data_IF_221072245566
#
_entry.id   IF_221072245566
#
_cell.length_a   1.000
_cell.length_b   1.000
_cell.length_c   1.000
_cell.angle_alpha   90.00
_cell.angle_beta   90.00
_cell.angle_gamma   90.00
#
_symmetry.space_group_name_H-M   'P 1'
#
loop_
_entity.id
_entity.type
_entity.pdbx_description
1 polymer ?
#
# COMPACT_ATOMS: atom_id res chain seq x y z
N UNK A 1 6.00 -3.89 -10.46
CA UNK A 1 6.25 -3.43 -9.29
C UNK A 1 4.75 -3.17 -8.62
N UNK A 2 4.49 -3.77 -7.54
CA UNK A 2 3.36 -3.18 -6.61
C UNK A 2 3.86 -2.33 -5.84
N UNK A 3 3.01 -1.29 -5.76
CA UNK A 3 2.73 -0.50 -4.76
C UNK A 3 1.83 -0.92 -3.47
N UNK A 4 1.80 -1.17 -2.91
CA UNK A 4 -0.13 -1.23 -1.62
C UNK A 4 -0.01 -0.33 -0.29
N UNK A 5 -0.72 0.51 -0.86
CA UNK A 5 -1.08 1.53 0.26
C UNK A 5 -1.94 0.87 1.18
N UNK A 6 -2.33 1.18 2.74
CA UNK A 6 -2.91 0.39 3.84
C UNK A 6 -4.05 -0.27 3.65
N UNK A 7 -4.58 0.36 2.89
CA UNK A 7 -6.47 -0.52 2.41
C UNK A 7 -6.48 -1.70 1.81
N UNK A 8 -5.25 -1.61 0.65
CA UNK A 8 -5.44 -2.59 -0.22
C UNK A 8 -4.04 -3.84 0.61
N UNK A 9 -3.09 -3.73 1.15
CA UNK A 9 -2.31 -4.37 1.79
C UNK A 9 -3.04 -5.08 2.95
N UNK A 10 -4.00 -4.43 3.81
CA UNK A 10 -4.73 -5.16 4.91
C UNK A 10 -5.47 -5.93 4.25
N UNK A 11 -5.44 -6.31 3.31
CA UNK A 11 -6.27 -7.37 2.43
C UNK A 11 -5.71 -8.60 2.44
N UNK A 12 -4.29 -8.70 2.67
CA UNK A 12 -3.35 -9.91 2.93
C UNK A 12 -4.18 -10.31 4.52
N UNK A 13 -4.45 -9.57 4.90
CA UNK A 13 -4.70 -10.48 6.75
C UNK A 13 -5.77 -10.59 6.57
N UNK A 14 -7.02 -9.85 6.39
CA UNK A 14 -8.56 -9.64 6.82
C UNK A 14 -9.18 -10.57 5.50
N UNK A 15 -9.89 -11.44 6.10
CA UNK A 15 -10.80 -12.03 5.04
C UNK A 15 -11.67 -11.43 4.56
N UNK A 16 -11.79 -10.46 3.47
CA UNK A 16 -12.76 -9.38 3.29
C UNK A 16 -12.67 -10.20 1.23
N UNK A 17 -13.32 -8.67 0.58
CA UNK A 17 -13.17 -8.57 -0.48
C UNK A 17 -12.08 -8.19 -1.25
N UNK A 18 -11.61 -9.14 -2.06
CA UNK A 18 -9.91 -8.73 -2.28
C UNK A 18 -9.03 -9.28 -2.16
N UNK A 19 -9.37 -10.01 -0.68
CA UNK A 19 -8.08 -10.70 -0.32
C UNK A 19 -7.36 -11.91 -1.31
N UNK A 20 -8.18 -12.70 -1.89
CA UNK A 20 -7.43 -13.23 -2.70
C UNK A 20 -6.79 -12.93 -4.02
N UNK A 21 -7.29 -12.28 -4.29
CA UNK A 21 -6.28 -11.29 -5.46
C UNK A 21 -5.24 -10.81 -4.97
N UNK A 22 -5.04 -10.03 -3.70
CA UNK A 22 -3.81 -9.61 -2.87
C UNK A 22 -2.46 -10.75 -2.63
N UNK A 23 -3.38 -11.74 -1.50
CA UNK A 23 -2.89 -13.22 -2.16
C UNK A 23 -1.93 -13.28 -3.40
N UNK A 24 -2.94 -13.52 -4.17
CA UNK A 24 -1.99 -14.26 -5.32
C UNK A 24 -0.99 -13.38 -5.61
N UNK A 25 -1.41 -11.86 -5.89
CA UNK A 25 -0.10 -10.60 -6.16
C UNK A 25 1.21 -11.39 -5.18
N UNK A 26 0.57 -11.42 -3.71
CA UNK A 26 2.18 -11.87 -3.32
C UNK A 26 2.98 -12.88 -3.44
N UNK A 27 2.04 -13.94 -3.78
CA UNK A 27 2.63 -15.72 -4.18
C UNK A 27 3.04 -15.20 -5.86
N UNK A 28 3.13 -14.53 -6.69
CA UNK A 28 4.14 -14.55 -8.31
C UNK A 28 5.13 -13.82 -7.78
N UNK A 29 5.58 -13.47 -6.71
CA UNK A 29 6.93 -12.89 -6.86
C UNK A 29 6.97 -11.71 -7.39
N UNK A 30 6.07 -11.07 -7.66
CA UNK A 30 6.40 -9.61 -7.66
C UNK A 30 6.66 -8.96 -6.50
N UNK A 31 7.91 -7.87 -7.17
CA UNK A 31 8.18 -6.82 -6.12
C UNK A 31 7.02 -6.00 -5.43
N UNK A 32 6.80 -6.30 -3.91
CA UNK A 32 5.59 -5.71 -3.34
C UNK A 32 6.79 -4.19 -2.46
N UNK A 33 5.81 -3.05 -2.27
CA UNK A 33 5.98 -1.57 -2.11
C UNK A 33 5.37 -1.28 -1.21
N UNK A 34 5.53 -0.68 -0.24
CA UNK A 34 4.46 0.18 0.79
C UNK A 34 5.64 0.92 1.24
N UNK A 35 5.07 2.36 1.85
CA UNK A 35 5.56 3.14 2.61
C UNK A 35 5.35 2.93 4.36
N UNK A 36 6.74 3.18 4.71
CA UNK A 36 6.67 2.76 6.35
C UNK A 36 5.44 3.04 7.21
N UNK A 37 4.73 4.39 6.86
CA UNK A 37 3.72 4.99 7.35
C UNK A 37 2.56 3.47 7.57
N UNK A 38 2.62 2.79 6.43
CA UNK A 38 2.15 1.07 6.74
C UNK A 38 2.12 0.70 7.71
N UNK A 39 3.49 0.67 8.31
CA UNK A 39 3.42 -0.59 9.50
C UNK A 39 2.27 0.17 10.82
N UNK A 40 2.19 1.32 10.79
CA UNK A 40 1.32 1.70 11.62
C UNK A 40 0.04 1.51 11.60
N UNK A 41 -0.43 1.94 10.21
CA UNK A 41 -1.57 1.61 9.79
C UNK A 41 -2.03 0.00 10.05
N UNK A 42 -1.74 -0.91 9.27
CA UNK A 42 -1.85 -2.08 9.33
C UNK A 42 -1.86 -2.48 11.25
N UNK A 43 -0.75 -2.36 11.56
CA UNK A 43 -1.12 -2.53 12.94
C UNK A 43 -2.32 -1.63 14.20
N UNK A 44 -2.80 -0.36 13.42
CA UNK A 44 -3.94 0.09 13.90
C UNK A 44 -5.10 -0.73 13.62
N UNK A 45 -5.26 -1.24 12.29
CA UNK A 45 -6.31 -2.07 11.83
C UNK A 45 -6.54 -3.25 12.53
N UNK A 46 -5.40 -3.89 12.73
CA UNK A 46 -5.66 -5.18 13.84
C UNK A 46 -5.81 -5.11 15.31
N UNK A 47 -5.69 -4.57 16.08
CA UNK A 47 -5.85 -3.75 17.21
C UNK A 47 -7.26 -3.14 17.33
N UNK A 48 -7.33 -2.27 16.65
CA UNK A 48 -8.98 -1.67 16.27
C UNK A 48 -9.96 -3.20 16.47
N UNK A 49 -9.95 -3.86 15.05
CA UNK A 49 -10.87 -4.59 15.00
C UNK A 49 -11.00 -5.98 15.84
N UNK A 50 -10.12 -5.98 16.42
CA UNK A 50 -9.39 -6.93 17.89
C UNK A 50 -10.74 -6.40 19.13
N UNK A 51 -10.10 -5.01 19.24
CA UNK A 51 -11.63 -3.93 20.13
C UNK A 51 -13.05 -4.46 19.84
N UNK A 52 -13.02 -3.85 18.98
CA UNK A 52 -14.41 -4.16 18.29
C UNK A 52 -14.65 -5.79 18.37
N UNK A 53 -13.75 -6.56 18.96
CA UNK A 53 -14.44 -8.46 18.53
C UNK A 53 -14.55 -8.67 17.41
N UNK A 54 -13.85 -8.55 16.46
CA UNK A 54 -14.17 -9.06 15.41
C UNK A 54 -13.30 -10.53 15.40
N UNK A 55 -12.62 -10.49 16.25
CA UNK A 55 -11.90 -12.06 16.26
C UNK A 55 -11.31 -11.87 17.77
N UNK A 56 -10.55 -13.42 17.97
CA UNK A 56 -10.45 -13.61 19.24
C UNK A 56 -8.64 -13.26 19.57
N UNK A 57 -8.34 -13.64 20.89
CA UNK A 57 -7.04 -13.63 21.46
C UNK A 57 -6.01 -13.88 20.35
N UNK A 58 -6.52 -15.55 19.81
CA UNK A 58 -5.48 -16.07 18.82
C UNK A 58 -5.13 -15.95 17.65
N UNK A 59 -5.84 -15.30 17.06
CA UNK A 59 -6.13 -14.97 15.35
C UNK A 59 -5.55 -13.09 15.61
N UNK A 60 -5.70 -12.64 16.92
CA UNK A 60 -4.66 -11.28 16.85
C UNK A 60 -3.87 -11.54 17.10
N UNK A 61 -2.95 -12.79 17.75
CA UNK A 61 -1.69 -13.26 17.48
C UNK A 61 -1.04 -13.72 16.24
N UNK A 62 -1.93 -14.09 15.41
CA UNK A 62 -1.76 -15.09 14.37
C UNK A 62 -1.64 -13.80 12.89
N UNK A 63 -2.67 -13.03 13.55
CA UNK A 63 -2.40 -11.88 11.99
C UNK A 63 -1.13 -10.95 12.45
N UNK A 64 -0.83 -9.93 13.63
CA UNK A 64 0.02 -9.64 13.64
C UNK A 64 1.37 -10.44 13.17
N UNK A 65 1.93 -11.68 13.86
CA UNK A 65 2.55 -12.25 13.53
C UNK A 65 2.63 -12.15 11.67
N UNK A 66 2.08 -12.64 10.91
CA UNK A 66 1.83 -12.93 9.51
C UNK A 66 2.20 -11.77 9.32
N UNK A 67 1.85 -10.25 9.95
CA UNK A 67 2.13 -9.32 9.02
C UNK A 67 4.09 -8.83 9.63
N UNK A 68 4.31 -9.05 10.50
CA UNK A 68 5.55 -8.78 10.84
C UNK A 68 6.56 -9.92 9.88
N UNK A 69 5.80 -10.94 9.78
CA UNK A 69 7.08 -11.82 8.51
C UNK A 69 7.04 -10.73 7.68
N UNK A 70 5.68 -10.68 6.84
CA UNK A 70 5.44 -10.51 5.58
C UNK A 70 6.12 -8.96 5.81
N UNK A 71 6.09 -7.83 6.32
CA UNK A 71 7.08 -6.66 6.75
C UNK A 71 8.88 -7.28 6.83
N UNK A 72 8.92 -8.04 7.70
CA UNK A 72 10.50 -8.24 7.95
C UNK A 72 11.18 -8.68 6.39
N UNK A 73 10.07 -9.67 5.24
CA UNK A 73 10.77 -10.52 4.62
C UNK A 73 10.26 -10.56 3.27
N UNK A 74 9.01 -9.99 2.50
CA UNK A 74 8.58 -10.07 1.61
C UNK A 74 8.06 -8.64 0.96
N UNK A 75 8.05 -7.49 1.59
CA UNK A 75 7.80 -6.29 1.78
C UNK A 75 8.73 -5.43 1.45
N UNK A 76 9.40 -4.62 0.87
CA UNK A 76 10.01 -3.42 0.36
C UNK A 76 9.48 -2.30 1.07
N UNK A 77 9.97 -1.58 2.09
CA UNK A 77 9.52 -0.07 2.59
C UNK A 77 10.69 0.55 2.15
N UNK A 78 9.83 1.78 1.90
CA UNK A 78 9.98 3.29 1.57
C UNK A 78 9.58 3.76 2.62
N UNK A 79 10.57 4.71 3.04
CA UNK A 79 11.09 5.81 4.19
C UNK A 79 10.22 7.00 3.67
N UNK A 80 9.68 7.94 4.76
CA UNK A 80 9.17 9.42 4.38
C UNK A 80 10.55 10.36 4.64
N UNK A 81 11.00 10.08 4.10
CA UNK A 81 12.11 11.47 3.72
C UNK A 81 11.40 12.76 2.88
N UNK A 82 12.29 13.53 2.56
CA UNK A 82 11.71 14.80 2.27
C UNK A 82 11.65 14.36 0.23
N UNK A 83 12.25 13.09 -0.32
CA UNK A 83 11.88 13.38 -1.63
C UNK A 83 10.40 12.56 -2.14
N UNK A 84 10.31 11.41 -1.43
CA UNK A 84 8.81 10.99 -1.20
C UNK A 84 8.18 11.75 -0.85
N UNK A 85 8.43 12.94 0.14
CA UNK A 85 7.11 13.89 0.29
C UNK A 85 7.22 15.58 -0.99
N UNK A 86 7.47 15.38 -1.85
CA UNK A 86 8.13 16.62 -2.41
C UNK A 86 6.68 16.63 -3.11
N UNK A 87 5.74 15.48 -3.65
CA UNK A 87 4.32 15.55 -3.83
C UNK A 87 3.11 16.39 -3.51
N UNK A 88 3.65 15.95 -1.92
CA UNK A 88 2.69 15.78 -0.76
C UNK A 88 1.69 17.50 -0.63
N UNK A 89 3.02 18.60 -1.00
CA UNK A 89 1.75 19.63 -0.76
C UNK A 89 1.02 19.62 -1.74
N UNK A 90 0.96 19.50 -3.19
CA UNK A 90 0.37 20.12 -4.22
C UNK A 90 -1.16 18.75 -4.42
N UNK A 91 -0.84 17.53 -3.41
CA UNK A 91 -1.53 16.89 -3.74
C UNK A 91 -3.10 17.00 -2.10
N UNK A 92 -2.22 17.65 -0.93
CA UNK A 92 -3.14 17.84 0.11
C UNK A 92 -3.96 19.62 -0.44
N UNK A 93 -3.11 20.63 -1.17
CA UNK A 93 -3.88 21.62 -1.70
C UNK A 93 -5.29 21.21 -3.19
N UNK A 94 -4.71 20.40 -3.74
CA UNK A 94 -5.32 19.92 -5.20
C UNK A 94 -6.46 18.87 -4.83
N UNK A 95 -6.53 18.15 -3.76
CA UNK A 95 -7.25 17.05 -3.63
C UNK A 95 -7.65 17.10 -1.81
N UNK A 96 -9.53 17.00 -1.66
CA UNK A 96 -9.43 16.56 -0.28
C UNK A 96 -9.20 14.86 -0.17
N UNK A 97 -7.48 14.86 0.18
CA UNK A 97 -7.31 13.47 1.13
C UNK A 97 -7.05 14.01 2.61
N UNK A 98 -7.14 12.95 3.00
CA UNK A 98 -6.58 12.36 4.10
C UNK A 98 -5.01 12.63 4.45
N UNK A 99 -4.50 12.81 6.12
CA UNK A 99 -2.78 13.17 6.21
C UNK A 99 -1.76 11.86 4.94
N UNK A 100 -2.79 10.76 5.62
CA UNK A 100 -1.99 9.32 5.10
C UNK A 100 -2.19 9.06 3.87
N UNK A 101 -3.38 8.94 3.10
CA UNK A 101 -3.72 9.01 1.92
C UNK A 101 -2.85 9.74 1.25
N UNK A 102 -2.26 10.89 1.09
CA UNK A 102 -1.36 11.79 0.93
C UNK A 102 -0.42 11.56 0.82
N UNK A 103 0.17 11.44 2.00
CA UNK A 103 1.69 10.72 2.12
C UNK A 103 1.90 9.09 1.23
N UNK A 104 1.08 8.01 1.32
CA UNK A 104 0.62 6.76 0.55
C UNK A 104 1.28 7.48 -0.66
N UNK A 105 0.15 7.90 -1.43
CA UNK A 105 0.49 8.84 -2.82
C UNK A 105 1.59 9.49 -3.05
N UNK A 106 1.79 10.30 -2.66
CA UNK A 106 3.04 11.00 -2.56
C UNK A 106 4.48 10.22 -3.01
N UNK A 107 4.49 8.84 -1.99
CA UNK A 107 5.44 7.95 -1.78
C UNK A 107 5.30 7.08 -3.24
N UNK A 108 4.43 6.81 -3.24
CA UNK A 108 3.74 5.78 -4.74
C UNK A 108 5.01 6.63 -5.75
N UNK A 109 4.52 8.19 -6.12
CA UNK A 109 4.54 8.89 -7.13
C UNK A 109 5.92 8.62 -7.18
N UNK A 110 6.69 9.56 -5.98
CA UNK A 110 8.58 9.29 -5.77
C UNK A 110 8.81 8.01 -6.47
N UNK A 111 7.98 6.69 -6.20
CA UNK A 111 8.70 5.67 -6.81
C UNK A 111 8.66 5.31 -7.90
N UNK A 112 7.41 5.95 -8.55
CA UNK A 112 7.66 5.52 -9.59
C UNK A 112 8.24 6.47 -10.57
N UNK A 113 8.47 7.59 -10.47
CA UNK A 113 9.46 8.82 -10.54
C UNK A 113 10.96 8.38 -10.67
N UNK A 114 11.58 7.93 -9.73
CA UNK A 114 12.35 7.30 -9.01
C UNK A 114 13.28 6.15 -10.44
N UNK A 115 11.89 5.15 -10.94
CA UNK A 115 12.19 4.23 -11.41
C UNK A 115 12.37 4.84 -13.03
N UNK A 116 12.05 6.07 -13.46
CA UNK A 116 11.72 6.84 -14.81
C UNK A 116 13.27 7.15 -14.71
N UNK A 117 13.74 7.87 -13.52
CA UNK A 117 15.52 8.41 -13.61
C UNK A 117 15.99 7.37 -13.54
N UNK A 118 16.27 6.19 -13.38
CA UNK A 118 17.21 4.80 -12.71
C UNK A 118 17.66 5.23 -12.15
N UNK A 119 16.92 5.38 -10.66
CA UNK A 119 17.17 5.47 -9.32
C UNK A 119 17.03 3.83 -8.59
N UNK A 120 16.30 3.32 -9.06
CA UNK A 120 16.10 2.22 -9.22
C UNK A 120 15.95 1.26 -9.77
N UNK A 121 17.20 -0.17 -9.85
CA UNK A 121 17.68 -0.83 -11.23
C UNK A 121 16.16 -1.64 -11.34
N UNK A 122 15.34 -1.33 -11.98
CA UNK A 122 14.35 -2.65 -12.74
C UNK A 122 14.84 -2.95 -13.85
N UNK A 123 13.84 -3.46 -14.19
CA UNK A 123 13.90 -4.14 -15.66
C UNK A 123 13.03 -3.12 -16.82
N UNK A 124 13.80 -3.13 -18.16
CA UNK A 124 13.62 -2.32 -18.88
C UNK A 124 11.63 -2.65 -19.29
N UNK A 125 11.09 -1.28 -18.91
CA UNK A 125 9.72 -0.88 -19.05
C UNK A 125 9.02 -1.58 -17.88
N UNK A 126 9.42 -1.77 -16.64
CA UNK A 126 8.71 -2.10 -15.29
C UNK A 126 8.29 -0.96 -14.97
N UNK A 127 6.89 -0.85 -14.68
CA UNK A 127 5.87 0.09 -14.27
C UNK A 127 6.06 -0.27 -12.31
N UNK A 128 5.34 0.77 -11.98
CA UNK A 128 4.48 0.98 -10.56
C UNK A 128 3.23 0.97 -10.92
N UNK A 129 2.34 0.09 -10.72
CA UNK A 129 1.45 0.06 -10.07
C UNK A 129 0.67 0.07 -8.49
N UNK A 130 -0.23 0.99 -8.69
CA UNK A 130 -0.88 1.30 -7.32
C UNK A 130 -1.93 0.76 -7.09
N UNK A 131 -1.77 0.09 -5.76
CA UNK A 131 -2.60 -0.99 -4.80
C UNK A 131 -3.78 0.12 -3.88
N UNK A 132 -4.71 -0.11 -3.93
CA UNK A 132 -5.85 0.77 -3.44
C UNK A 132 -7.02 0.19 -3.32
N UNK A 133 -7.50 -0.03 -2.36
CA UNK A 133 -9.33 -0.29 -2.26
C UNK A 133 -9.48 1.15 -1.84
N UNK A 134 -9.48 2.43 -1.65
CA UNK A 134 -10.57 3.45 -1.49
C UNK A 134 -10.58 3.98 -2.73
N UNK A 135 -11.99 3.92 -3.10
CA UNK A 135 -11.88 5.20 -4.91
C UNK A 135 -11.71 6.13 -4.76
N UNK A 136 -12.07 7.12 -3.77
CA UNK A 136 -11.55 8.45 -3.32
C UNK A 136 -9.93 8.44 -4.22
N UNK A 137 -8.76 8.05 -3.05
CA UNK A 137 -7.85 7.91 -3.28
C UNK A 137 -7.26 7.19 -4.99
N UNK A 138 -7.77 6.13 -5.25
CA UNK A 138 -7.51 5.55 -6.76
C UNK A 138 -8.24 6.53 -7.43
N UNK A 139 -9.30 7.42 -7.77
CA UNK A 139 -9.55 8.04 -8.64
C UNK A 139 -8.38 9.58 -8.31
N UNK A 140 -7.58 9.53 -7.81
CA UNK A 140 -6.37 11.01 -7.32
C UNK A 140 -5.49 10.40 -8.15
N UNK A 141 -5.30 8.67 -7.52
CA UNK A 141 -3.90 8.37 -8.52
C UNK A 141 -4.03 8.18 -9.80
N UNK A 142 -5.03 7.84 -10.35
CA UNK A 142 -5.34 8.09 -12.03
C UNK A 142 -4.93 9.14 -12.05
N UNK A 143 -5.44 10.43 -12.03
CA UNK A 143 -5.12 11.58 -11.95
C UNK A 143 -4.04 12.34 -12.24
N UNK A 144 -3.04 11.56 -11.32
CA UNK A 144 -1.67 11.65 -10.85
C UNK A 144 -0.85 10.67 -12.11
N UNK A 145 -1.37 10.11 -12.61
CA UNK A 145 -0.97 9.42 -14.02
C UNK A 145 -0.24 7.97 -13.19
N UNK A 146 -0.99 7.58 -12.09
CA UNK A 146 -0.43 5.87 -11.67
C UNK A 146 -1.28 5.06 -12.27
N UNK A 147 -0.82 3.76 -12.82
CA UNK A 147 -1.39 2.72 -13.26
C UNK A 147 -2.29 2.09 -11.77
N UNK A 148 -3.37 1.78 -11.53
CA UNK A 148 -4.53 1.58 -10.28
C UNK A 148 -4.57 0.26 -10.45
N UNK A 149 -4.31 -0.56 -9.31
CA UNK A 149 -5.18 -1.68 -8.70
C UNK A 149 -6.12 -1.39 -7.91
N UNK A 150 -7.29 -1.94 -8.04
CA UNK A 150 -8.09 -2.15 -7.06
C UNK A 150 -8.07 -3.48 -6.56
N UNK A 151 -8.38 -4.28 -5.24
CA UNK A 151 -8.51 -5.84 -5.40
C UNK A 151 -9.64 -5.89 -5.08
N UNK A 152 -10.87 -4.97 -4.97
CA UNK A 152 -11.96 -5.01 -4.61
C UNK A 152 -13.11 -5.03 -5.88
N UNK A 153 -12.52 -5.01 -7.09
CA UNK A 153 -12.62 -4.92 -8.32
C UNK A 153 -12.39 -5.92 -9.28
N UNK A 154 -11.24 -6.41 -9.12
CA UNK A 154 -10.63 -7.79 -9.88
C UNK A 154 -11.40 -8.75 -9.17
N UNK A 155 -11.66 -9.62 -10.45
CA UNK A 155 -12.26 -11.50 -10.52
C UNK A 155 -11.09 -12.07 -10.50
#
# INVERSE_FOLDING_TARGET
MLYLDASALAKRYFNEQGSGVVAARFESGERIFTSILTFAEIHSAIARKFREREFDSQEFIRLRDAFQEDWLFSISKLDLDLKAMIALPRLVESYSLKAGDAIQLSTAIWLRDSLLVGVWSGKAGETVEFGVADNQLAKVALECGLQVFNPELEH
#
